data_IF_201290505878
#
_entry.id   IF_201290505878
#
_cell.length_a   1.000
_cell.length_b   1.000
_cell.length_c   1.000
_cell.angle_alpha   90.00
_cell.angle_beta   90.00
_cell.angle_gamma   90.00
#
_symmetry.space_group_name_H-M   'P 1'
#
loop_
_entity.id
_entity.type
_entity.pdbx_description
1 polymer ?
#
# COMPACT_ATOMS: atom_id res chain seq x y z
N UNK A 1 -17.03 -35.24 -86.88
CA UNK A 1 -15.43 -35.66 -87.18
C UNK A 1 -14.99 -34.94 -85.26
N UNK A 2 -14.94 -35.67 -84.55
CA UNK A 2 -15.04 -35.36 -83.05
C UNK A 2 -13.68 -35.20 -82.51
N UNK A 3 -13.25 -34.52 -81.73
CA UNK A 3 -12.40 -33.94 -81.03
C UNK A 3 -12.80 -33.47 -79.54
N UNK A 4 -12.68 -34.36 -78.09
CA UNK A 4 -13.11 -34.27 -76.85
C UNK A 4 -11.67 -33.34 -76.18
N UNK A 5 -11.98 -32.46 -75.95
CA UNK A 5 -11.09 -31.58 -74.91
C UNK A 5 -10.98 -32.36 -73.32
N UNK A 6 -10.35 -32.51 -72.76
CA UNK A 6 -10.89 -33.29 -71.06
C UNK A 6 -10.19 -31.87 -70.57
N UNK A 7 -10.58 -31.70 -69.72
CA UNK A 7 -10.72 -30.06 -68.52
C UNK A 7 -9.98 -30.78 -66.91
N UNK A 8 -8.93 -30.64 -66.99
CA UNK A 8 -8.17 -30.83 -65.47
C UNK A 8 -8.66 -29.78 -64.29
N UNK A 9 -9.55 -30.01 -63.89
CA UNK A 9 -9.42 -29.00 -62.61
C UNK A 9 -8.89 -29.24 -61.46
N UNK A 10 -8.15 -28.28 -61.66
CA UNK A 10 -7.02 -28.46 -60.05
C UNK A 10 -7.93 -27.63 -58.90
N UNK A 11 -7.74 -28.80 -58.10
CA UNK A 11 -8.41 -28.14 -56.65
C UNK A 11 -7.51 -27.95 -55.81
N UNK A 12 -7.25 -26.62 -55.47
CA UNK A 12 -6.26 -25.72 -54.63
C UNK A 12 -6.98 -25.80 -53.00
N UNK A 13 -6.89 -26.13 -52.08
CA UNK A 13 -7.12 -26.77 -50.92
C UNK A 13 -6.00 -25.56 -50.17
N UNK A 14 -6.73 -24.49 -49.93
CA UNK A 14 -6.01 -23.21 -49.05
C UNK A 14 -6.52 -23.67 -47.87
N UNK A 15 -5.40 -24.29 -46.76
CA UNK A 15 -4.92 -24.24 -45.66
C UNK A 15 -5.34 -23.34 -44.90
N UNK A 16 -6.10 -22.83 -44.14
CA UNK A 16 -6.09 -21.76 -43.69
C UNK A 16 -5.45 -22.26 -42.38
N UNK A 17 -4.55 -21.89 -41.73
CA UNK A 17 -3.85 -22.23 -40.64
C UNK A 17 -4.19 -21.35 -39.45
N UNK A 18 -5.52 -21.15 -38.72
CA UNK A 18 -5.94 -20.46 -37.39
C UNK A 18 -4.84 -20.95 -36.42
N UNK A 19 -3.71 -19.72 -36.53
CA UNK A 19 -2.43 -19.76 -35.19
C UNK A 19 -3.73 -19.14 -34.13
N UNK A 20 -4.10 -20.29 -33.63
CA UNK A 20 -5.22 -19.63 -32.25
C UNK A 20 -3.98 -19.35 -31.05
N UNK A 21 -3.75 -18.32 -30.78
CA UNK A 21 -2.77 -17.70 -29.81
C UNK A 21 -3.61 -17.98 -28.38
N UNK A 22 -2.96 -19.13 -27.57
CA UNK A 22 -3.34 -19.66 -26.72
C UNK A 22 -2.75 -18.81 -25.56
N UNK A 23 -3.50 -17.57 -25.40
CA UNK A 23 -3.02 -16.52 -24.07
C UNK A 23 -2.86 -17.57 -22.81
N UNK A 24 -1.42 -17.92 -22.94
CA UNK A 24 -1.02 -18.58 -21.70
C UNK A 24 -1.24 -17.65 -20.45
N UNK A 25 -2.17 -17.51 -19.40
CA UNK A 25 -1.95 -17.12 -18.20
C UNK A 25 -0.99 -17.38 -17.57
N UNK A 26 0.01 -16.78 -17.41
CA UNK A 26 1.35 -16.90 -16.87
C UNK A 26 0.91 -16.72 -15.18
N UNK A 27 0.92 -18.04 -15.06
CA UNK A 27 0.17 -18.22 -13.49
C UNK A 27 1.40 -18.34 -12.93
N UNK A 28 1.68 -17.17 -12.16
CA UNK A 28 3.01 -16.83 -11.31
C UNK A 28 3.00 -17.94 -10.63
N UNK A 29 4.37 -18.53 -10.73
CA UNK A 29 4.76 -19.64 -9.96
C UNK A 29 4.99 -19.35 -8.35
N UNK A 30 5.32 -20.25 -7.27
CA UNK A 30 5.69 -19.61 -5.89
C UNK A 30 7.48 -19.92 -6.16
N UNK A 31 7.61 -18.65 -5.20
CA UNK A 31 8.93 -18.05 -5.03
C UNK A 31 9.39 -18.42 -3.53
N UNK A 32 10.49 -19.08 -3.89
CA UNK A 32 11.20 -19.58 -2.20
C UNK A 32 12.61 -18.58 -1.96
N UNK A 33 12.83 -18.05 -1.07
CA UNK A 33 14.21 -17.41 -1.08
C UNK A 33 14.86 -17.83 0.30
N UNK A 34 16.04 -18.56 0.43
CA UNK A 34 17.03 -18.49 1.88
C UNK A 34 18.50 -17.86 1.24
N UNK A 35 18.16 -17.15 2.64
CA UNK A 35 18.96 -16.33 2.79
C UNK A 35 20.52 -16.20 3.67
N UNK A 36 21.01 -17.26 2.68
CA UNK A 36 22.54 -17.67 3.19
C UNK A 36 23.42 -17.70 2.56
N UNK A 37 24.56 -17.82 3.11
CA UNK A 37 25.92 -18.17 2.34
C UNK A 37 26.22 -20.03 2.21
N UNK A 38 25.69 -20.52 3.35
CA UNK A 38 25.65 -22.27 3.38
C UNK A 38 25.17 -22.82 2.15
N UNK A 39 24.54 -23.87 2.32
CA UNK A 39 23.98 -24.85 1.60
C UNK A 39 22.45 -24.16 1.74
N UNK A 40 21.56 -23.90 0.72
CA UNK A 40 20.08 -23.51 0.95
C UNK A 40 19.39 -25.02 1.10
N UNK A 41 18.03 -24.76 1.79
CA UNK A 41 17.27 -25.52 1.50
C UNK A 41 16.36 -26.10 0.70
N UNK A 42 16.19 -27.34 0.37
CA UNK A 42 16.00 -28.03 -0.69
C UNK A 42 14.48 -27.06 -1.31
N UNK A 43 14.46 -27.03 -2.62
CA UNK A 43 13.34 -26.06 -3.15
C UNK A 43 13.54 -24.48 -3.00
N UNK A 44 14.52 -24.19 -2.40
CA UNK A 44 14.65 -22.71 -2.06
C UNK A 44 15.61 -22.35 -2.89
N UNK A 45 15.80 -20.75 -3.39
CA UNK A 45 16.47 -20.15 -4.48
C UNK A 45 17.70 -19.63 -2.93
N UNK A 46 19.11 -19.96 -3.19
CA UNK A 46 19.89 -19.18 -2.34
C UNK A 46 20.00 -18.17 -2.44
N UNK A 47 20.02 -16.94 -2.05
CA UNK A 47 20.12 -15.98 -1.41
C UNK A 47 21.24 -15.10 -0.98
N UNK A 48 22.64 -14.53 -1.52
CA UNK A 48 23.97 -14.28 -1.30
C UNK A 48 24.06 -12.68 -0.72
N UNK A 49 25.02 -12.08 0.20
CA UNK A 49 24.66 -10.59 0.47
C UNK A 49 25.41 -9.58 -1.12
N UNK A 50 26.07 -10.54 -1.57
CA UNK A 50 26.61 -9.89 -3.26
C UNK A 50 25.60 -9.78 -4.82
N UNK A 51 24.18 -10.68 -4.08
CA UNK A 51 23.38 -10.72 -5.19
C UNK A 51 22.41 -9.55 -5.41
N UNK A 52 23.03 -8.45 -6.15
CA UNK A 52 22.60 -7.20 -6.65
C UNK A 52 20.85 -7.65 -7.76
N UNK A 53 19.75 -6.86 -7.37
CA UNK A 53 19.04 -7.23 -8.74
C UNK A 53 19.34 -6.91 -10.01
N UNK A 54 19.07 -7.68 -10.70
CA UNK A 54 18.88 -7.59 -12.19
C UNK A 54 17.57 -8.03 -13.19
N UNK A 55 17.62 -7.46 -13.96
CA UNK A 55 15.88 -7.46 -14.82
C UNK A 55 16.23 -9.19 -15.17
N UNK A 56 17.31 -9.95 -15.42
CA UNK A 56 17.54 -10.76 -16.16
C UNK A 56 17.62 -12.24 -15.14
N UNK A 57 17.79 -11.55 -13.98
CA UNK A 57 17.49 -12.60 -13.00
C UNK A 57 16.33 -12.30 -11.97
N UNK A 58 16.03 -11.61 -11.81
CA UNK A 58 14.57 -11.34 -11.50
C UNK A 58 14.35 -10.95 -10.29
N UNK A 59 15.28 -11.16 -9.61
CA UNK A 59 15.31 -10.99 -7.53
C UNK A 59 16.78 -10.71 -7.53
N UNK A 60 16.96 -10.03 -6.52
CA UNK A 60 18.29 -9.50 -5.02
C UNK A 60 17.89 -8.29 -5.06
N UNK A 61 18.88 -7.83 -4.16
CA UNK A 61 19.02 -6.40 -3.09
C UNK A 61 19.23 -5.90 -3.97
N UNK A 62 17.91 -4.42 -3.76
CA UNK A 62 18.71 -3.19 -4.59
C UNK A 62 19.88 -2.45 -4.50
N UNK A 63 20.47 -1.84 -5.90
CA UNK A 63 21.89 -1.08 -5.99
C UNK A 63 22.45 -0.03 -4.56
N UNK A 64 23.25 -0.46 -4.02
CA UNK A 64 23.66 0.54 -2.73
C UNK A 64 23.09 -0.06 -1.61
N UNK A 65 22.48 -0.94 -1.64
CA UNK A 65 22.04 -1.78 -0.23
C UNK A 65 23.52 -2.21 0.15
N UNK A 66 23.79 -2.09 1.61
CA UNK A 66 24.99 -2.95 1.94
C UNK A 66 24.08 -4.17 3.20
N UNK A 67 24.49 -5.21 3.03
CA UNK A 67 23.95 -6.52 3.62
C UNK A 67 25.28 -7.00 3.97
N UNK A 68 24.87 -7.94 5.07
CA UNK A 68 26.15 -9.23 5.39
C UNK A 68 25.50 -10.62 5.59
N UNK A 69 25.63 -11.39 5.53
CA UNK A 69 25.23 -12.83 6.21
C UNK A 69 26.03 -13.17 7.28
N UNK A 70 25.27 -13.93 8.04
CA UNK A 70 25.87 -14.64 9.50
C UNK A 70 25.41 -16.27 9.63
N UNK A 71 26.18 -17.37 9.95
CA UNK A 71 26.10 -18.26 9.56
C UNK A 71 26.46 -19.12 10.82
N UNK A 72 25.28 -19.86 11.41
CA UNK A 72 25.17 -20.47 12.80
C UNK A 72 25.50 -21.64 12.83
N UNK A 73 25.25 -22.90 13.92
CA UNK A 73 25.22 -23.94 13.75
C UNK A 73 24.11 -24.47 13.81
N UNK A 74 23.97 -25.27 13.08
CA UNK A 74 21.81 -26.09 13.44
C UNK A 74 21.56 -26.79 12.01
N UNK A 75 20.56 -27.71 12.50
CA UNK A 75 20.07 -28.86 11.49
C UNK A 75 18.88 -28.23 10.50
N UNK A 76 18.33 -27.05 10.56
CA UNK A 76 17.35 -26.60 10.11
C UNK A 76 18.09 -25.40 9.35
N UNK A 77 17.54 -25.53 8.00
CA UNK A 77 18.60 -24.86 6.96
C UNK A 77 18.45 -23.38 6.89
N UNK A 78 16.65 -23.20 6.73
CA UNK A 78 16.15 -21.95 6.90
C UNK A 78 16.54 -21.28 8.43
N UNK A 79 17.16 -21.72 9.34
CA UNK A 79 17.06 -20.99 10.60
C UNK A 79 18.91 -20.96 11.13
N UNK A 80 19.85 -21.80 9.79
CA UNK A 80 21.34 -21.60 9.68
C UNK A 80 21.84 -20.42 9.81
N UNK A 81 21.35 -19.80 9.37
CA UNK A 81 22.01 -18.48 8.79
C UNK A 81 20.98 -17.08 8.31
N UNK A 82 20.99 -16.03 8.37
CA UNK A 82 20.49 -15.16 8.24
C UNK A 82 21.37 -13.94 7.21
N UNK A 83 20.43 -13.01 6.47
CA UNK A 83 21.01 -11.64 6.10
C UNK A 83 20.82 -10.25 6.98
N UNK A 84 21.41 -9.25 7.11
CA UNK A 84 21.25 -8.41 8.30
C UNK A 84 21.99 -7.29 7.61
N UNK A 85 21.92 -6.19 7.89
CA UNK A 85 22.13 -4.71 8.27
C UNK A 85 22.93 -3.87 8.95
N UNK A 86 23.24 -2.59 9.28
CA UNK A 86 23.29 -1.70 10.14
C UNK A 86 22.08 -0.68 9.92
N UNK A 87 21.71 -0.84 8.69
CA UNK A 87 20.62 0.01 8.25
C UNK A 87 19.46 -0.71 7.21
N UNK A 88 18.39 -0.15 7.18
CA UNK A 88 17.37 -0.81 6.27
C UNK A 88 18.15 -1.14 4.88
N UNK A 89 17.21 -2.43 4.83
CA UNK A 89 18.21 -3.07 3.33
C UNK A 89 16.77 -3.56 2.62
N UNK A 90 16.87 -3.40 1.30
CA UNK A 90 15.62 -3.73 0.26
C UNK A 90 16.19 -4.78 -0.65
N UNK A 91 15.29 -5.81 -0.59
CA UNK A 91 14.80 -6.67 -1.56
C UNK A 91 13.67 -6.98 -2.93
N UNK A 92 14.17 -7.41 -3.83
CA UNK A 92 13.21 -6.73 -4.63
C UNK A 92 13.24 -8.83 -5.56
N UNK A 93 11.53 -8.90 -5.91
CA UNK A 93 11.22 -9.83 -6.92
C UNK A 93 10.13 -9.47 -7.93
N UNK A 94 11.19 -9.62 -9.25
CA UNK A 94 10.11 -9.19 -10.44
C UNK A 94 9.31 -10.78 -10.54
N UNK A 95 7.57 -9.93 -10.55
CA UNK A 95 6.60 -10.63 -10.71
C UNK A 95 5.59 -10.06 -11.42
N UNK A 96 4.29 -10.55 -12.15
CA UNK A 96 3.76 -10.01 -12.48
C UNK A 96 2.58 -9.51 -11.68
N UNK A 97 1.90 -8.57 -11.96
CA UNK A 97 0.57 -7.58 -11.37
C UNK A 97 -0.55 -8.76 -10.60
N UNK A 98 -0.87 -8.84 -9.39
CA UNK A 98 -1.58 -9.45 -8.73
C UNK A 98 -1.59 -9.28 -7.13
N UNK A 99 -2.02 -10.35 -6.19
CA UNK A 99 -1.95 -10.32 -5.25
C UNK A 99 -1.47 -11.30 -4.52
N UNK A 100 -0.71 -11.51 -3.66
CA UNK A 100 0.59 -12.63 -3.23
C UNK A 100 0.62 -12.91 -1.44
N UNK A 101 0.58 -14.02 -0.93
CA UNK A 101 0.76 -14.45 0.31
C UNK A 101 2.38 -14.71 0.33
N UNK A 102 2.56 -14.50 1.29
CA UNK A 102 4.20 -14.12 1.90
C UNK A 102 4.48 -14.54 3.02
N UNK A 103 5.30 -15.36 3.15
CA UNK A 103 5.83 -16.12 4.38
C UNK A 103 7.38 -15.52 4.77
N UNK A 104 7.55 -14.94 6.27
CA UNK A 104 9.01 -14.46 6.50
C UNK A 104 9.13 -14.90 7.31
N UNK A 105 10.48 -15.65 7.81
CA UNK A 105 10.95 -16.36 8.58
C UNK A 105 12.13 -15.05 9.15
N UNK A 106 11.66 -14.80 10.47
CA UNK A 106 13.10 -13.76 11.30
C UNK A 106 14.00 -14.53 12.20
N UNK A 107 14.55 -13.83 12.87
CA UNK A 107 15.23 -14.56 14.05
C UNK A 107 17.13 -14.85 14.23
N UNK A 108 17.77 -15.20 14.96
CA UNK A 108 18.86 -15.58 15.18
C UNK A 108 19.08 -16.70 16.11
N UNK A 109 19.92 -17.52 15.51
CA UNK A 109 20.28 -18.89 16.89
C UNK A 109 20.97 -18.38 18.29
N UNK A 110 21.67 -17.01 17.84
CA UNK A 110 23.16 -16.85 19.29
C UNK A 110 22.89 -15.52 19.22
N UNK A 111 21.05 -14.84 18.84
CA UNK A 111 21.61 -13.74 18.86
C UNK A 111 20.04 -12.85 19.28
N UNK A 112 19.48 -11.83 19.53
CA UNK A 112 18.25 -10.83 18.75
C UNK A 112 17.80 -10.56 17.29
N UNK A 113 16.63 -10.07 17.13
CA UNK A 113 16.41 -9.62 16.30
C UNK A 113 15.34 -8.55 16.61
N UNK A 114 15.08 -7.32 15.55
CA UNK A 114 13.99 -6.62 15.87
C UNK A 114 13.84 -5.75 14.18
N UNK A 115 13.04 -6.80 13.98
CA UNK A 115 12.39 -6.54 12.53
C UNK A 115 11.07 -5.75 11.75
N UNK A 116 10.85 -4.78 11.33
CA UNK A 116 10.01 -4.10 10.82
C UNK A 116 9.82 -4.28 9.16
N UNK A 117 8.70 -5.05 8.52
CA UNK A 117 8.83 -4.82 7.28
C UNK A 117 7.38 -4.29 6.67
N UNK A 118 8.57 -3.48 5.86
CA UNK A 118 7.49 -2.44 4.56
C UNK A 118 7.79 -2.93 3.04
N UNK A 119 6.73 -2.64 2.52
CA UNK A 119 6.85 -3.04 0.98
C UNK A 119 6.13 -1.95 0.23
N UNK A 120 6.66 -1.93 -1.13
CA UNK A 120 6.92 -1.16 -2.15
C UNK A 120 7.05 0.44 -1.26
N UNK A 121 6.15 1.30 -1.97
CA UNK A 121 6.52 2.50 -1.46
C UNK A 121 5.94 2.69 0.27
N UNK A 122 6.71 1.98 1.13
CA UNK A 122 7.27 2.38 2.81
C UNK A 122 5.45 1.55 3.22
N UNK A 123 4.61 0.77 2.47
CA UNK A 123 3.95 0.32 3.02
C UNK A 123 3.76 -0.88 3.98
N UNK A 124 3.40 -0.42 5.52
CA UNK A 124 3.34 -0.50 6.65
C UNK A 124 3.15 -2.69 6.73
N UNK A 125 3.80 -3.57 6.90
CA UNK A 125 3.15 -4.77 6.91
C UNK A 125 3.45 -5.65 7.61
N UNK A 126 4.61 -5.72 8.69
CA UNK A 126 4.84 -6.27 9.71
C UNK A 126 5.52 -4.93 10.58
N UNK A 127 4.90 -4.65 12.08
CA UNK A 127 5.35 -3.70 12.72
C UNK A 127 6.68 -4.78 13.87
N UNK A 128 7.90 -4.13 14.04
CA UNK A 128 8.85 -4.38 15.79
C UNK A 128 8.54 -5.77 15.77
N UNK A 129 8.94 -6.81 14.93
CA UNK A 129 8.85 -8.52 15.23
C UNK A 129 10.43 -8.32 16.51
N UNK A 130 10.40 -8.49 17.45
CA UNK A 130 11.55 -9.23 18.21
C UNK A 130 11.21 -10.31 18.68
N UNK A 131 13.02 -10.81 18.03
CA UNK A 131 13.02 -12.33 18.69
C UNK A 131 14.14 -12.22 19.85
N UNK A 132 14.00 -12.98 20.70
CA UNK A 132 15.08 -13.71 22.10
C UNK A 132 16.27 -14.23 21.38
N UNK A 133 17.48 -14.09 21.82
CA UNK A 133 18.77 -15.34 21.16
C UNK A 133 17.87 -16.67 21.30
N UNK A 134 18.41 -17.58 20.10
CA UNK A 134 17.99 -19.23 19.82
C UNK A 134 16.11 -19.07 19.37
N UNK A 135 15.48 -17.65 19.47
CA UNK A 135 14.35 -17.98 19.12
C UNK A 135 13.83 -17.03 17.35
N UNK A 136 12.98 -17.63 16.70
CA UNK A 136 12.53 -17.51 15.39
C UNK A 136 10.83 -17.22 15.56
N UNK A 137 10.83 -16.41 14.50
CA UNK A 137 8.65 -15.92 14.23
C UNK A 137 9.17 -16.16 12.74
N UNK A 138 7.91 -16.62 12.50
CA UNK A 138 7.09 -17.20 11.19
C UNK A 138 6.03 -15.72 10.91
N UNK A 139 5.74 -15.03 10.01
CA UNK A 139 5.32 -13.97 9.65
C UNK A 139 4.62 -14.43 8.39
N UNK A 140 3.18 -14.03 8.44
CA UNK A 140 2.62 -14.31 7.06
C UNK A 140 1.92 -12.88 6.86
N UNK A 141 1.65 -12.20 5.68
CA UNK A 141 1.37 -11.08 5.00
C UNK A 141 0.52 -11.47 3.27
N UNK A 142 -0.09 -10.41 3.28
CA UNK A 142 -0.86 -10.42 2.03
C UNK A 142 -0.62 -8.92 1.29
N UNK A 143 0.18 -9.35 0.52
CA UNK A 143 0.44 -8.14 -0.54
C UNK A 143 -0.27 -8.06 -2.16
N UNK A 144 -0.63 -6.84 -2.48
CA UNK A 144 -0.65 -6.04 -3.77
C UNK A 144 0.32 -5.86 -4.64
N UNK A 145 0.63 -6.26 -5.84
CA UNK A 145 1.89 -5.49 -6.73
C UNK A 145 0.84 -5.38 -7.79
N UNK A 146 0.76 -4.00 -8.26
CA UNK A 146 0.06 -3.02 -9.13
C UNK A 146 1.03 -2.48 -10.25
N UNK A 147 0.75 -2.77 -11.61
CA UNK A 147 0.63 -1.99 -12.65
C UNK A 147 0.45 -0.65 -13.00
N UNK A 148 0.52 0.09 -13.94
CA UNK A 148 -0.15 1.25 -14.69
C UNK A 148 -1.43 1.56 -15.10
N UNK A 149 -0.84 -0.45 -16.15
CA UNK A 149 -2.20 -1.19 -16.80
C UNK A 149 -3.00 -1.28 -16.79
N UNK A 150 -4.34 -0.95 -18.01
CA UNK A 150 -5.52 -1.03 -17.71
C UNK A 150 -6.19 -2.52 -18.95
N UNK A 151 -5.80 -2.18 -19.77
CA UNK A 151 -5.57 -3.15 -21.05
C UNK A 151 -5.24 -3.26 -21.76
N UNK A 152 -5.04 -3.41 -22.41
CA UNK A 152 -3.80 -3.74 -23.81
C UNK A 152 -3.47 -2.24 -24.27
N UNK A 153 -4.84 -1.33 -24.68
CA UNK A 153 -4.34 -0.37 -25.29
C UNK A 153 -4.66 1.34 -23.98
N UNK A 154 -4.51 0.99 -22.81
CA UNK A 154 -5.36 1.85 -22.15
C UNK A 154 -4.03 2.06 -20.50
N UNK A 155 -3.68 2.80 -20.34
CA UNK A 155 -3.08 2.78 -18.55
C UNK A 155 -3.71 4.16 -17.55
N UNK A 156 -3.10 3.89 -16.43
CA UNK A 156 -3.31 5.24 -15.76
C UNK A 156 -2.21 6.24 -16.15
N UNK A 157 -3.11 7.55 -16.21
CA UNK A 157 -1.51 8.91 -16.38
C UNK A 157 -0.71 9.12 -14.78
N UNK A 158 0.36 8.42 -15.16
CA UNK A 158 1.34 8.80 -13.85
C UNK A 158 1.48 10.26 -13.89
N UNK A 159 1.74 10.21 -12.47
CA UNK A 159 2.45 11.97 -12.97
C UNK A 159 3.72 11.70 -12.68
N UNK A 160 4.82 12.60 -13.49
CA UNK A 160 6.25 12.26 -13.36
C UNK A 160 7.17 11.84 -12.45
N UNK A 161 6.55 11.98 -10.89
CA UNK A 161 7.39 11.77 -10.33
C UNK A 161 7.41 10.26 -9.47
N UNK A 162 6.01 9.41 -9.88
CA UNK A 162 5.06 8.71 -9.74
C UNK A 162 6.56 7.60 -10.50
N UNK A 163 7.29 8.07 -11.68
CA UNK A 163 7.85 7.07 -12.44
C UNK A 163 9.09 6.57 -11.34
N UNK A 164 9.50 7.20 -10.35
CA UNK A 164 10.58 6.66 -9.57
C UNK A 164 9.92 6.16 -8.12
N UNK A 165 9.12 5.99 -8.04
CA UNK A 165 8.60 5.45 -6.73
C UNK A 165 8.53 3.66 -6.90
N UNK A 166 9.12 2.72 -6.41
CA UNK A 166 8.52 1.29 -5.96
C UNK A 166 7.52 0.71 -5.88
N UNK A 167 6.54 1.37 -6.85
CA UNK A 167 5.41 0.89 -6.93
C UNK A 167 5.09 1.33 -8.41
N UNK A 168 3.96 0.87 -9.19
CA UNK A 168 3.75 0.72 -10.24
C UNK A 168 4.82 0.04 -11.36
N UNK A 169 5.48 -0.98 -11.19
CA UNK A 169 6.37 -1.45 -11.94
C UNK A 169 5.91 -2.92 -11.85
N UNK A 170 6.98 -3.97 -12.18
CA UNK A 170 6.57 -5.86 -11.89
C UNK A 170 7.69 -5.80 -11.30
N UNK A 171 8.15 -5.26 -9.78
CA UNK A 171 8.86 -5.83 -8.64
C UNK A 171 8.07 -5.42 -7.47
N UNK A 172 8.33 -6.84 -6.75
CA UNK A 172 7.65 -6.59 -5.74
C UNK A 172 9.02 -6.61 -4.50
N UNK A 173 9.01 -5.28 -3.94
CA UNK A 173 10.35 -4.73 -3.22
C UNK A 173 10.45 -4.38 -1.38
N UNK A 174 10.18 -5.44 -0.83
CA UNK A 174 10.90 -5.63 0.72
C UNK A 174 11.48 -4.37 1.49
N UNK A 175 11.15 -3.78 1.91
CA UNK A 175 11.89 -3.22 2.89
C UNK A 175 11.93 -3.93 4.13
N UNK A 176 13.43 -3.92 5.04
CA UNK A 176 13.77 -4.81 6.13
C UNK A 176 14.61 -3.77 7.01
N UNK A 177 13.83 -3.55 7.71
CA UNK A 177 14.36 -2.52 8.69
C UNK A 177 13.96 -2.46 10.39
N UNK A 178 14.69 -1.60 11.31
CA UNK A 178 14.23 -1.96 12.74
C UNK A 178 15.97 -1.73 13.21
N UNK A 179 15.83 -1.85 14.61
CA UNK A 179 17.05 -2.05 15.41
C UNK A 179 18.01 -2.73 14.80
N UNK A 180 18.07 -4.41 14.59
CA UNK A 180 18.50 -5.28 14.11
C UNK A 180 17.62 -6.47 13.13
N UNK A 181 17.20 -5.37 11.82
CA UNK A 181 16.58 -6.27 10.73
C UNK A 181 17.09 -7.63 10.58
N UNK A 182 16.68 -8.82 10.84
CA UNK A 182 17.09 -10.26 10.05
C UNK A 182 16.41 -10.77 9.33
N UNK A 183 16.59 -11.36 7.87
CA UNK A 183 15.83 -11.96 7.91
C UNK A 183 16.35 -13.55 7.15
N UNK A 184 16.21 -14.38 7.54
CA UNK A 184 16.34 -15.90 7.33
C UNK A 184 15.48 -16.46 5.78
N UNK A 185 14.32 -16.40 5.58
CA UNK A 185 13.39 -17.27 4.45
C UNK A 185 12.65 -16.23 4.25
N UNK A 186 12.17 -16.39 2.92
CA UNK A 186 11.29 -15.53 2.07
C UNK A 186 10.20 -16.76 1.11
N UNK A 187 9.27 -16.96 1.69
CA UNK A 187 8.19 -17.08 0.27
C UNK A 187 7.03 -16.26 -0.23
N UNK A 188 7.05 -16.65 -1.16
CA UNK A 188 6.17 -15.61 -2.27
C UNK A 188 4.64 -16.91 -3.27
N UNK A 189 3.87 -16.68 -2.71
CA UNK A 189 2.93 -17.96 -3.24
C UNK A 189 1.67 -16.36 -3.52
N UNK A 190 1.17 -16.60 -5.50
CA UNK A 190 -0.05 -15.92 -5.71
C UNK A 190 -1.21 -16.39 -4.95
N UNK A 191 -2.24 -15.18 -4.71
CA UNK A 191 -3.34 -15.41 -3.90
C UNK A 191 -4.30 -14.83 -5.11
N UNK A 192 -5.06 -15.98 -5.20
CA UNK A 192 -6.19 -15.30 -6.07
C UNK A 192 -7.52 -15.20 -5.81
N UNK A 193 -7.37 -15.72 -4.48
CA UNK A 193 -8.73 -15.71 -3.25
C UNK A 193 -9.19 -14.56 -2.50
N UNK A 194 -7.97 -14.21 -2.00
CA UNK A 194 -7.84 -12.63 -1.10
C UNK A 194 -9.27 -11.50 -1.78
N UNK A 195 -9.89 -11.32 -0.80
CA UNK A 195 -10.64 -10.19 -1.16
C UNK A 195 -9.89 -8.57 -1.23
N UNK A 196 -9.95 -7.85 -2.43
CA UNK A 196 -9.39 -7.14 -2.38
C UNK A 196 -10.22 -5.57 -1.55
N UNK A 197 -9.33 -4.65 -0.90
CA UNK A 197 -9.83 -3.61 -0.28
C UNK A 197 -9.02 -2.44 -1.11
N UNK A 198 -9.76 -1.68 -1.84
CA UNK A 198 -9.00 -0.74 -2.77
C UNK A 198 -9.46 0.44 -2.09
N UNK A 199 -7.90 0.95 -2.18
CA UNK A 199 -8.07 2.87 -1.72
C UNK A 199 -8.28 3.85 -2.34
N UNK A 200 -9.07 4.84 -2.87
CA UNK A 200 -9.34 5.23 -3.98
C UNK A 200 -9.05 6.90 -2.81
N UNK A 201 -8.14 7.82 -2.85
CA UNK A 201 -7.72 9.14 -2.07
C UNK A 201 -6.85 9.73 -3.09
N UNK A 202 -6.27 10.77 -2.11
CA UNK A 202 -4.98 11.65 -1.91
C UNK A 202 -4.21 11.47 -1.54
N UNK A 203 -3.21 12.61 -0.84
CA UNK A 203 -2.03 12.72 -0.63
C UNK A 203 -1.96 12.14 1.10
N UNK A 204 -3.57 12.22 1.80
CA UNK A 204 -3.87 11.41 3.15
C UNK A 204 -3.96 10.23 3.30
N UNK A 205 -4.15 9.81 1.53
CA UNK A 205 -4.30 7.82 1.76
C UNK A 205 -3.15 7.01 0.92
N UNK A 206 -2.78 8.05 -0.17
CA UNK A 206 -1.46 7.97 -0.62
C UNK A 206 -0.52 6.73 0.01
N UNK A 207 0.56 5.70 -0.60
CA UNK A 207 1.97 4.82 0.01
C UNK A 207 3.09 6.13 -0.41
N UNK A 208 2.94 7.05 0.63
CA UNK A 208 4.10 7.83 0.79
C UNK A 208 5.41 7.80 0.49
N UNK A 209 6.14 7.75 -0.54
CA UNK A 209 7.00 7.16 -1.20
C UNK A 209 8.19 7.72 -0.61
N UNK A 210 8.28 9.09 0.33
CA UNK A 210 9.71 9.28 0.94
C UNK A 210 9.41 9.89 2.56
N UNK A 211 10.03 10.13 3.35
CA UNK A 211 10.12 10.70 4.68
C UNK A 211 10.23 11.59 4.56
N UNK A 212 9.82 12.61 4.99
CA UNK A 212 8.93 12.60 6.57
C UNK A 212 7.34 11.79 6.25
N UNK A 213 6.83 12.40 5.08
CA UNK A 213 5.78 12.11 4.98
C UNK A 213 5.15 10.90 5.06
N UNK A 214 3.75 10.90 5.41
CA UNK A 214 3.19 9.40 5.41
C UNK A 214 1.26 9.31 5.60
N UNK A 215 0.97 8.67 5.48
CA UNK A 215 -0.64 8.49 5.25
C UNK A 215 -1.08 7.02 6.18
N UNK A 216 -2.83 7.22 5.92
CA UNK A 216 -3.30 5.95 6.80
C UNK A 216 -3.39 4.76 5.64
N UNK A 217 -3.56 5.08 4.74
CA UNK A 217 -3.76 4.26 3.65
C UNK A 217 -2.27 3.45 3.47
N UNK A 218 -1.20 4.10 4.23
CA UNK A 218 0.15 3.28 3.95
C UNK A 218 0.56 2.48 5.28
N UNK A 219 -0.21 2.49 6.48
CA UNK A 219 -0.45 2.19 7.53
C UNK A 219 -1.63 1.06 7.77
N UNK A 220 -2.36 1.40 7.35
CA UNK A 220 -3.36 0.44 7.66
C UNK A 220 -3.38 -0.73 7.35
N UNK A 221 -2.45 -1.71 6.00
CA UNK A 221 -2.24 -2.69 5.91
C UNK A 221 -1.77 -3.94 7.14
N UNK A 222 -1.42 -3.12 7.90
CA UNK A 222 -0.40 -3.84 9.18
C UNK A 222 -1.69 -4.83 10.30
N UNK A 223 -2.84 -4.18 9.93
CA UNK A 223 -4.27 -4.35 10.96
C UNK A 223 -5.14 -5.22 9.96
N UNK A 224 -4.56 -5.59 9.35
CA UNK A 224 -5.36 -7.29 8.20
C UNK A 224 -5.08 -8.54 8.15
N UNK A 225 -6.00 -9.26 8.63
CA UNK A 225 -5.28 -11.12 8.35
C UNK A 225 -4.92 -11.24 7.05
N UNK A 226 -3.60 -11.46 6.94
CA UNK A 226 -2.94 -12.37 6.10
C UNK A 226 -3.88 -13.24 5.13
N UNK A 227 -3.72 -13.81 3.88
CA UNK A 227 -4.81 -14.94 3.01
C UNK A 227 -6.03 -14.25 2.43
N UNK A 228 -6.67 -13.73 3.93
CA UNK A 228 -8.24 -13.28 3.55
C UNK A 228 -8.47 -11.85 2.30
N UNK A 229 -7.84 -11.17 2.52
CA UNK A 229 -8.01 -9.91 2.18
C UNK A 229 -6.64 -9.01 1.61
N UNK A 230 -6.33 -8.46 0.96
CA UNK A 230 -5.20 -7.44 0.55
C UNK A 230 -5.63 -6.13 -0.10
N UNK A 231 -4.28 -4.97 0.66
CA UNK A 231 -4.98 -3.53 1.00
C UNK A 231 -4.30 -3.19 -0.66
N UNK A 232 -5.26 -2.73 -1.63
CA UNK A 232 -4.59 -2.34 -3.31
C UNK A 232 -4.80 -0.40 -3.09
N UNK A 233 -3.67 -0.29 -2.53
CA UNK A 233 -4.09 1.60 -2.98
C UNK A 233 -3.56 2.06 -3.85
N UNK A 234 -4.68 2.45 -4.18
CA UNK A 234 -4.69 3.75 -5.75
C UNK A 234 -4.73 5.05 -5.29
N UNK A 235 -4.60 5.67 -4.50
CA UNK A 235 -4.54 7.27 -4.22
C UNK A 235 -3.22 7.59 -4.80
N UNK A 236 -3.25 8.96 -4.58
CA UNK A 236 -1.83 9.80 -5.19
C UNK A 236 -2.37 11.28 -4.65
N UNK A 237 -1.24 11.79 -4.13
CA UNK A 237 -0.94 13.28 -3.89
C UNK A 237 -1.59 14.21 -4.71
N UNK A 238 -1.92 14.84 -4.37
CA UNK A 238 -2.83 16.04 -5.44
C UNK A 238 -3.77 15.66 -5.88
N UNK A 239 -4.23 14.62 -5.75
CA UNK A 239 -5.82 14.38 -6.48
C UNK A 239 -6.99 14.47 -5.98
N UNK A 240 -7.62 15.42 -6.30
CA UNK A 240 -9.40 15.88 -6.75
C UNK A 240 -10.09 14.49 -6.81
N UNK A 241 -11.44 14.29 -6.34
CA UNK A 241 -12.08 13.13 -7.06
C UNK A 241 -12.41 12.79 -8.42
N UNK A 242 -11.85 14.60 -8.96
CA UNK A 242 -12.14 14.62 -10.40
C UNK A 242 -11.19 14.29 -11.19
N UNK A 243 -9.90 14.89 -10.46
CA UNK A 243 -8.44 14.46 -11.29
C UNK A 243 -7.90 12.80 -10.81
N UNK A 244 -8.32 12.22 -10.27
CA UNK A 244 -8.42 10.93 -9.92
C UNK A 244 -9.36 10.02 -11.32
N UNK A 245 -10.50 10.57 -11.31
CA UNK A 245 -11.25 9.73 -12.65
C UNK A 245 -10.21 10.50 -13.85
N UNK A 246 -10.11 12.01 -14.02
CA UNK A 246 -9.16 11.93 -15.55
C UNK A 246 -8.09 11.44 -15.33
N UNK A 247 -7.14 10.95 -14.93
CA UNK A 247 -6.04 10.50 -14.57
C UNK A 247 -6.36 8.80 -14.67
N UNK A 248 -7.82 7.89 -14.60
CA UNK A 248 -8.60 7.27 -14.51
C UNK A 248 -7.54 5.96 -14.04
N UNK A 249 -7.63 6.44 -12.63
CA UNK A 249 -7.45 5.54 -11.23
C UNK A 249 -8.53 4.89 -10.94
N UNK A 250 -9.71 5.51 -11.27
CA UNK A 250 -10.76 4.64 -10.76
C UNK A 250 -11.06 3.66 -11.70
N UNK A 251 -10.98 4.25 -13.24
CA UNK A 251 -10.51 3.03 -14.52
C UNK A 251 -10.17 1.66 -13.88
N UNK A 252 -8.76 1.57 -13.55
CA UNK A 252 -7.82 0.88 -13.49
C UNK A 252 -8.61 -0.34 -11.88
N UNK A 253 -8.69 1.07 -11.02
CA UNK A 253 -9.67 0.37 -10.08
C UNK A 253 -10.92 -1.13 -10.55
N UNK A 254 -11.54 -0.26 -11.16
CA UNK A 254 -13.12 -1.06 -11.97
C UNK A 254 -12.42 -1.87 -12.87
N UNK A 255 -11.33 -2.28 -13.31
CA UNK A 255 -11.04 -3.31 -14.29
C UNK A 255 -10.67 -4.07 -13.56
N UNK A 256 -9.72 -4.45 -12.04
CA UNK A 256 -9.73 -5.01 -11.30
C UNK A 256 -10.49 -5.65 -10.18
N UNK A 257 -11.51 -4.97 -10.18
CA UNK A 257 -12.50 -5.33 -8.95
C UNK A 257 -13.40 -6.43 -9.32
N UNK A 258 -13.57 -7.36 -8.12
CA UNK A 258 -14.40 -8.29 -7.77
C UNK A 258 -15.44 -8.45 -7.67
N UNK A 259 -16.60 -9.30 -7.80
CA UNK A 259 -17.66 -9.60 -6.65
C UNK A 259 -16.94 -9.74 -5.31
N UNK A 260 -17.90 -9.19 -3.87
CA UNK A 260 -17.56 -9.14 -2.43
C UNK A 260 -16.61 -8.37 -2.35
N UNK A 261 -15.33 -7.91 -2.79
CA UNK A 261 -14.50 -6.99 -2.95
C UNK A 261 -14.81 -5.04 -2.36
N UNK A 262 -14.25 -4.44 -1.66
CA UNK A 262 -14.47 -3.00 -1.18
C UNK A 262 -13.53 -1.79 -1.97
N UNK A 263 -14.29 -0.89 -1.91
CA UNK A 263 -13.86 0.42 -1.93
C UNK A 263 -13.90 1.38 -0.98
N UNK A 264 -12.89 1.95 -0.69
CA UNK A 264 -12.79 3.24 0.46
C UNK A 264 -12.61 4.00 0.09
N UNK A 265 -13.24 5.15 -0.56
CA UNK A 265 -13.18 6.20 -0.51
C UNK A 265 -13.21 7.92 0.24
N UNK A 266 -11.87 8.39 -0.04
CA UNK A 266 -11.78 9.37 0.87
C UNK A 266 -10.79 10.58 -0.05
N UNK A 267 -12.13 11.85 -0.38
CA UNK A 267 -11.44 13.19 -0.92
C UNK A 267 -12.13 14.32 -0.37
N UNK A 268 -11.99 15.71 -0.11
CA UNK A 268 -11.79 16.89 -0.22
C UNK A 268 -10.58 17.36 0.23
N UNK A 269 -9.74 17.59 0.52
CA UNK A 269 -8.50 17.89 0.97
C UNK A 269 -7.89 18.90 -0.35
N UNK A 270 -8.12 18.59 -1.69
CA UNK A 270 -8.04 18.95 -3.16
C UNK A 270 -9.49 19.78 -4.10
N UNK A 271 -10.21 18.71 -3.14
CA UNK A 271 -12.00 18.96 -4.29
C UNK A 271 -12.08 20.77 -3.55
N UNK A 272 -11.73 20.76 -2.51
CA UNK A 272 -12.19 21.82 -2.09
C UNK A 272 -11.80 23.57 -2.86
N UNK A 273 -10.71 23.07 -3.04
CA UNK A 273 -9.28 24.15 -4.02
C UNK A 273 -10.15 24.85 -5.72
N UNK A 274 -11.29 23.46 -5.81
CA UNK A 274 -11.87 24.09 -7.08
C UNK A 274 -13.10 25.03 -6.95
N UNK A 275 -13.00 26.39 -7.02
CA UNK A 275 -13.98 27.11 -7.51
C UNK A 275 -15.22 26.48 -7.89
N UNK A 276 -15.60 26.03 -8.68
CA UNK A 276 -16.25 25.36 -9.51
C UNK A 276 -16.80 23.78 -9.31
N UNK A 277 -16.56 23.24 -7.96
CA UNK A 277 -16.77 22.06 -7.58
C UNK A 277 -18.06 22.28 -6.45
N UNK A 278 -19.05 22.08 -6.13
CA UNK A 278 -20.00 22.51 -5.22
C UNK A 278 -20.37 21.22 -4.73
N UNK A 279 -20.10 20.95 -3.53
CA UNK A 279 -19.64 19.77 -2.20
C UNK A 279 -21.01 18.86 -2.34
N UNK A 280 -22.27 19.86 -2.53
CA UNK A 280 -23.64 18.92 -2.66
C UNK A 280 -24.51 18.67 -3.93
N UNK A 281 -23.41 19.28 -5.03
CA UNK A 281 -23.74 19.09 -6.53
C UNK A 281 -22.96 18.37 -7.28
N UNK A 282 -21.66 18.65 -7.83
CA UNK A 282 -20.49 18.10 -8.71
C UNK A 282 -19.84 17.09 -7.72
N UNK A 283 -19.54 17.46 -6.65
CA UNK A 283 -18.65 16.73 -5.47
C UNK A 283 -19.50 15.41 -5.55
N UNK A 284 -21.09 15.55 -4.67
CA UNK A 284 -21.48 14.60 -4.44
C UNK A 284 -22.21 13.64 -5.56
N UNK A 285 -22.33 14.48 -6.51
CA UNK A 285 -22.54 13.40 -7.89
C UNK A 285 -21.90 12.29 -8.20
N UNK A 286 -20.20 13.02 -8.23
CA UNK A 286 -19.19 11.87 -8.80
C UNK A 286 -18.98 11.11 -7.66
N UNK A 287 -19.43 11.21 -5.79
CA UNK A 287 -19.50 10.17 -5.31
C UNK A 287 -20.22 9.02 -5.13
N UNK A 288 -21.27 9.44 -6.01
CA UNK A 288 -22.64 8.35 -6.54
C UNK A 288 -22.46 7.33 -7.51
N UNK A 289 -21.63 8.26 -8.50
CA UNK A 289 -21.03 7.18 -9.28
C UNK A 289 -20.04 6.61 -9.07
N UNK A 290 -18.89 6.60 -8.11
CA UNK A 290 -18.37 5.79 -7.80
C UNK A 290 -18.88 4.87 -6.84
N UNK A 291 -19.83 5.04 -5.86
CA UNK A 291 -20.83 3.77 -5.40
C UNK A 291 -21.66 3.18 -6.86
N UNK A 292 -22.12 3.36 -7.25
CA UNK A 292 -23.17 2.51 -8.71
C UNK A 292 -22.29 2.11 -9.28
N UNK A 293 -20.84 2.50 -9.56
CA UNK A 293 -20.41 1.24 -10.33
C UNK A 293 -19.57 0.58 -9.34
N UNK A 294 -18.97 0.68 -8.22
CA UNK A 294 -18.83 -0.17 -7.59
C UNK A 294 -19.78 -1.12 -6.91
N UNK A 295 -21.27 -0.93 -6.98
CA UNK A 295 -22.04 -1.76 -6.75
C UNK A 295 -22.18 -2.81 -8.14
N UNK A 296 -22.01 -2.16 -9.53
CA UNK A 296 -22.46 -2.83 -10.39
C UNK A 296 -21.59 -4.08 -10.98
N UNK A 297 -20.60 -3.84 -9.78
CA UNK A 297 -19.42 -4.77 -10.17
C UNK A 297 -19.63 -5.99 -8.71
N UNK A 298 -20.63 -5.69 -8.03
CA UNK A 298 -20.90 -6.57 -7.08
C UNK A 298 -19.81 -6.50 -5.82
N UNK A 299 -19.80 -5.27 -6.04
CA UNK A 299 -18.29 -4.61 -4.58
C UNK A 299 -19.16 -3.90 -3.83
N UNK A 300 -18.45 -3.50 -2.30
CA UNK A 300 -18.75 -2.80 -1.48
C UNK A 300 -18.30 -1.74 -1.63
N UNK A 301 -18.89 -0.14 -1.45
CA UNK A 301 -18.48 1.12 -1.20
C UNK A 301 -18.65 1.27 -0.01
N UNK A 302 -17.34 2.02 0.77
CA UNK A 302 -17.54 2.39 2.06
C UNK A 302 -17.04 3.80 1.69
N UNK A 303 -18.23 4.91 2.22
CA UNK A 303 -17.13 6.63 2.28
C UNK A 303 -16.48 6.71 3.31
N UNK A 304 -15.42 7.23 3.16
CA UNK A 304 -14.72 7.90 4.49
C UNK A 304 -14.54 9.58 4.08
N UNK A 305 -15.53 10.30 5.21
CA UNK A 305 -14.79 11.73 5.47
C UNK A 305 -13.02 12.21 5.42
N UNK A 306 -13.02 13.07 5.02
CA UNK A 306 -11.91 13.64 5.39
C UNK A 306 -11.28 14.37 6.49
N UNK A 307 -10.14 13.42 6.85
CA UNK A 307 -9.27 14.52 8.18
C UNK A 307 -9.63 15.92 8.57
N UNK A 308 -9.61 16.55 9.56
CA UNK A 308 -9.11 17.87 9.69
C UNK A 308 -7.85 18.27 9.73
N UNK A 309 -7.40 19.56 8.95
CA UNK A 309 -6.04 19.61 9.20
C UNK A 309 -5.80 20.45 10.36
N UNK A 310 -4.60 20.54 10.80
CA UNK A 310 -3.74 21.07 12.38
C UNK A 310 -4.38 22.72 12.29
N UNK A 311 -5.20 23.03 12.03
CA UNK A 311 -5.91 24.19 12.62
C UNK A 311 -6.34 25.13 13.65
N UNK A 312 -6.05 25.13 14.82
CA UNK A 312 -6.87 25.50 15.90
C UNK A 312 -7.12 26.82 15.58
N UNK A 313 -8.35 27.00 16.62
CA UNK A 313 -8.64 28.83 17.22
C UNK A 313 -7.64 28.65 18.32
N UNK A 314 -8.32 30.16 19.02
CA UNK A 314 -7.32 30.57 19.88
C UNK A 314 -7.86 29.57 21.20
N UNK A 315 -9.19 29.41 21.20
CA UNK A 315 -9.38 28.44 22.20
C UNK A 315 -8.84 27.10 22.20
N UNK A 316 -8.35 26.23 21.47
CA UNK A 316 -7.81 25.24 21.27
C UNK A 316 -8.58 24.42 20.91
N UNK A 317 -9.54 24.63 19.73
CA UNK A 317 -10.77 23.82 19.03
C UNK A 317 -10.19 23.51 17.73
N UNK A 318 -10.31 22.83 17.18
CA UNK A 318 -9.81 22.78 15.52
C UNK A 318 -10.66 23.23 14.73
N UNK A 319 -10.63 24.25 13.70
CA UNK A 319 -11.22 24.99 12.77
C UNK A 319 -11.45 23.70 11.50
N UNK A 320 -12.84 24.02 11.40
CA UNK A 320 -12.66 22.86 9.87
C UNK A 320 -12.75 24.09 8.80
N UNK A 321 -11.88 23.69 7.87
CA UNK A 321 -10.93 24.21 7.00
C UNK A 321 -11.81 23.39 5.54
N UNK A 322 -12.31 22.30 5.42
CA UNK A 322 -12.90 21.82 4.37
C UNK A 322 -14.39 22.34 4.06
N UNK A 323 -14.63 23.00 4.71
CA UNK A 323 -15.93 23.75 4.49
C UNK A 323 -17.33 22.75 4.50
N UNK A 324 -18.08 22.42 3.29
CA UNK A 324 -18.99 20.99 3.45
C UNK A 324 -18.87 19.96 2.78
N UNK A 325 -17.59 19.56 2.75
CA UNK A 325 -17.33 18.72 2.12
C UNK A 325 -17.69 17.58 2.79
N UNK A 326 -17.42 17.16 3.86
CA UNK A 326 -17.65 15.98 4.82
C UNK A 326 -18.92 15.44 4.94
N UNK A 327 -19.68 16.69 4.73
CA UNK A 327 -20.92 17.11 4.98
C UNK A 327 -21.64 16.16 4.31
N UNK A 328 -21.09 16.42 2.65
CA UNK A 328 -21.59 15.83 1.78
C UNK A 328 -21.48 14.42 2.05
N UNK A 329 -20.29 13.79 2.16
CA UNK A 329 -20.14 12.70 1.88
C UNK A 329 -21.03 12.13 2.85
N UNK A 330 -21.30 12.59 4.38
CA UNK A 330 -21.96 11.84 5.07
C UNK A 330 -23.57 11.82 4.73
N UNK A 331 -24.10 12.75 4.12
CA UNK A 331 -25.51 12.82 2.88
C UNK A 331 -25.41 11.54 2.18
N UNK A 332 -24.59 11.94 1.77
CA UNK A 332 -24.55 10.97 0.46
C UNK A 332 -24.27 9.02 0.72
N UNK A 333 -23.33 8.94 2.25
CA UNK A 333 -23.55 7.52 2.63
C UNK A 333 -24.89 7.57 3.11
N UNK A 334 -25.75 8.32 3.73
CA UNK A 334 -27.05 8.06 4.65
C UNK A 334 -27.78 8.02 3.15
N UNK A 335 -28.17 8.80 2.08
CA UNK A 335 -29.00 8.56 1.25
C UNK A 335 -28.90 7.03 -0.46
N UNK A 336 -27.72 6.75 0.22
CA UNK A 336 -27.06 5.72 -1.05
C UNK A 336 -26.98 4.21 0.41
N UNK A 337 -27.33 4.46 1.88
CA UNK A 337 -27.16 2.98 2.72
C UNK A 337 -26.21 2.60 1.93
N UNK A 338 -24.83 3.31 2.15
CA UNK A 338 -23.43 3.05 1.84
C UNK A 338 -22.79 2.82 3.57
N UNK A 339 -21.71 2.16 4.14
CA UNK A 339 -20.82 2.37 5.32
C UNK A 339 -19.96 3.66 5.31
N UNK A 340 -20.13 4.57 6.01
CA UNK A 340 -18.91 5.56 6.62
C UNK A 340 -18.24 5.48 7.78
N UNK A 341 -17.09 5.86 7.47
CA UNK A 341 -16.07 5.95 8.17
C UNK A 341 -16.19 7.72 8.40
N UNK A 342 -16.36 7.65 9.75
CA UNK A 342 -16.56 9.32 10.06
C UNK A 342 -15.30 9.86 10.46
N UNK A 343 -14.03 9.87 9.59
CA UNK A 343 -12.36 9.97 10.07
C UNK A 343 -12.79 11.61 10.32
N UNK A 344 -13.67 12.45 9.92
CA UNK A 344 -13.35 14.14 10.36
C UNK A 344 -13.73 14.23 11.64
N UNK A 345 -14.67 13.94 11.82
CA UNK A 345 -15.37 13.87 13.18
C UNK A 345 -14.56 12.88 14.19
N UNK A 346 -13.45 11.99 14.13
CA UNK A 346 -12.69 11.29 15.12
C UNK A 346 -11.15 11.90 14.63
N UNK A 347 -10.83 12.50 13.46
CA UNK A 347 -9.44 13.38 13.54
C UNK A 347 -9.14 14.59 14.66
N UNK A 348 -10.80 15.03 14.54
CA UNK A 348 -11.11 16.53 14.90
C UNK A 348 -10.79 16.44 17.17
N UNK A 349 -11.49 15.05 16.97
CA UNK A 349 -11.55 14.98 18.77
C UNK A 349 -9.65 14.31 18.74
N UNK A 350 -8.78 13.42 17.90
CA UNK A 350 -7.70 13.38 18.18
C UNK A 350 -6.74 14.44 18.26
N UNK A 351 -7.02 15.43 17.28
CA UNK A 351 -5.96 16.51 17.35
C UNK A 351 -6.74 17.73 18.64
N UNK A 352 -7.25 17.69 19.48
CA UNK A 352 -7.69 18.24 20.13
C UNK A 352 -7.72 17.52 21.31
N UNK A 353 -7.40 16.21 21.59
CA UNK A 353 -6.85 15.38 22.64
C UNK A 353 -5.14 15.71 22.90
N UNK A 354 -4.56 15.74 21.86
CA UNK A 354 -3.35 15.95 21.50
C UNK A 354 -3.02 17.63 21.87
N UNK A 355 -3.85 18.44 21.11
CA UNK A 355 -3.42 19.88 22.01
C UNK A 355 -2.88 20.39 20.86
N UNK A 356 -2.64 21.86 20.97
CA UNK A 356 -1.83 22.86 19.78
C UNK A 356 -0.26 22.51 19.78
N UNK A 357 -0.03 21.83 20.61
CA UNK A 357 2.11 21.49 20.72
C UNK A 357 2.05 19.88 20.74
N UNK A 358 1.27 19.16 20.70
CA UNK A 358 1.87 17.57 20.81
C UNK A 358 1.60 17.45 19.71
N UNK A 359 0.44 18.02 18.98
CA UNK A 359 -0.20 17.71 17.20
C UNK A 359 0.83 18.06 16.89
N UNK A 360 1.47 18.96 16.84
CA UNK A 360 2.26 19.14 15.95
C UNK A 360 3.02 17.56 15.52
N UNK A 361 3.38 16.70 16.36
CA UNK A 361 4.48 15.33 16.26
C UNK A 361 3.28 14.57 15.28
N UNK A 362 2.20 15.00 15.60
CA UNK A 362 1.27 14.18 14.07
C UNK A 362 1.67 14.51 12.63
N UNK A 363 1.92 15.91 12.74
CA UNK A 363 1.99 16.41 11.47
C UNK A 363 3.56 17.05 10.56
N UNK A 364 3.77 17.03 9.68
CA UNK A 364 4.96 17.24 9.62
C UNK A 364 6.06 18.61 9.63
N UNK A 365 5.55 19.17 10.89
CA UNK A 365 6.99 20.09 11.49
C UNK A 365 8.04 19.46 12.08
N UNK A 366 9.42 19.69 11.50
CA UNK A 366 10.86 19.46 10.86
C UNK A 366 11.07 20.93 11.50
N UNK A 367 12.30 20.75 12.10
CA UNK A 367 13.28 21.60 12.71
C UNK A 367 14.49 22.18 11.53
N UNK A 368 14.76 23.34 11.34
CA UNK A 368 15.77 23.27 10.29
C UNK A 368 16.92 22.02 10.41
N UNK A 369 17.14 22.20 9.52
CA UNK A 369 18.80 21.42 9.31
C UNK A 369 18.74 19.26 9.94
N UNK A 370 17.32 19.31 9.69
CA UNK A 370 17.00 17.98 10.38
C UNK A 370 17.44 16.84 8.92
N UNK A 371 16.81 17.19 7.93
CA UNK A 371 17.69 16.73 6.71
C UNK A 371 18.63 16.76 6.24
N UNK A 372 20.03 16.29 5.59
CA UNK A 372 20.86 16.99 4.68
C UNK A 372 20.78 17.63 3.41
N UNK A 373 20.79 18.76 3.81
CA UNK A 373 20.55 20.01 2.16
C UNK A 373 19.47 20.93 2.59
N UNK A 374 18.54 20.89 3.53
CA UNK A 374 17.33 21.37 4.39
C UNK A 374 18.23 22.68 5.45
N UNK A 375 18.16 23.96 5.01
CA UNK A 375 18.54 24.48 6.11
C UNK A 375 17.40 24.95 6.72
N UNK A 376 15.77 24.93 6.12
CA UNK A 376 14.45 25.84 6.44
C UNK A 376 14.01 24.64 7.37
N UNK A 377 13.44 25.21 8.41
CA UNK A 377 11.93 24.11 8.97
C UNK A 377 11.02 24.19 7.94
N UNK A 378 10.31 22.85 8.14
CA UNK A 378 9.14 22.20 7.39
C UNK A 378 7.83 22.80 8.64
N UNK A 379 6.96 23.61 8.15
CA UNK A 379 5.45 23.59 9.56
C UNK A 379 4.37 23.09 8.20
N UNK A 380 3.95 21.60 8.30
CA UNK A 380 2.90 21.30 7.49
C UNK A 380 1.92 20.94 8.14
N UNK A 381 1.09 21.39 8.22
CA UNK A 381 -0.60 21.55 9.11
C UNK A 381 -1.59 20.47 8.20
N UNK A 382 -1.01 19.93 7.18
CA UNK A 382 -2.13 19.42 6.44
C UNK A 382 -1.38 17.57 6.32
N UNK A 383 0.05 17.47 6.01
CA UNK A 383 0.32 16.30 5.97
C UNK A 383 1.20 15.45 6.70
N UNK A 384 0.68 14.09 7.11
CA UNK A 384 1.26 13.61 8.56
C UNK A 384 2.83 12.93 8.05
N UNK A 385 2.99 12.85 9.48
CA UNK A 385 4.24 12.05 10.38
C UNK A 385 3.59 10.69 10.21
N UNK A 386 4.81 9.66 10.23
CA UNK A 386 4.32 8.43 10.46
C UNK A 386 3.62 7.83 11.70
N UNK A 387 3.45 8.89 13.09
CA UNK A 387 2.84 8.70 14.30
C UNK A 387 1.72 9.33 13.46
N UNK A 388 1.46 10.43 13.20
CA UNK A 388 0.12 10.81 12.50
C UNK A 388 -0.67 9.79 11.72
N UNK A 389 -0.08 9.19 10.53
CA UNK A 389 -0.39 8.51 9.59
C UNK A 389 -0.64 7.33 10.57
N UNK A 390 -0.22 6.58 11.20
CA UNK A 390 -0.34 5.62 12.36
C UNK A 390 -2.13 5.68 13.55
N UNK A 391 -1.94 6.95 13.71
CA UNK A 391 -3.24 7.12 14.33
C UNK A 391 -4.74 7.65 13.35
N UNK A 392 -4.08 7.85 12.75
CA UNK A 392 -5.37 7.73 11.55
C UNK A 392 -5.64 6.74 11.10
N UNK A 393 -4.50 5.90 11.12
CA UNK A 393 -5.21 3.92 10.70
C UNK A 393 -5.83 3.46 11.30
N UNK A 394 -5.42 3.69 12.80
CA UNK A 394 -6.49 3.43 14.05
C UNK A 394 -7.62 3.83 13.85
N UNK A 395 -7.99 5.12 13.76
CA UNK A 395 -9.07 5.52 13.69
C UNK A 395 -9.77 4.78 12.39
N UNK A 396 -9.71 4.63 11.18
CA UNK A 396 -9.92 4.26 10.16
C UNK A 396 -10.70 2.46 10.33
N UNK A 397 -9.27 1.85 11.39
CA UNK A 397 -9.87 0.46 12.07
C UNK A 397 -11.30 0.69 13.11
N UNK A 398 -11.45 1.70 13.82
CA UNK A 398 -12.29 1.74 14.78
C UNK A 398 -13.38 1.92 13.94
N UNK A 399 -13.92 2.76 12.99
CA UNK A 399 -14.74 3.11 11.79
C UNK A 399 -15.20 1.88 11.02
N UNK A 400 -13.98 1.23 10.68
CA UNK A 400 -14.72 -0.33 9.95
C UNK A 400 -15.45 -0.82 10.99
N UNK A 401 -14.92 -1.14 12.68
CA UNK A 401 -15.37 -1.79 13.25
C UNK A 401 -16.92 -1.52 13.87
N UNK A 402 -16.94 -0.35 13.44
CA UNK A 402 -18.52 0.26 14.04
C UNK A 402 -19.34 0.25 12.61
N UNK A 403 -19.16 0.33 11.65
CA UNK A 403 -19.81 0.35 10.51
C UNK A 403 -20.28 -0.74 9.59
N UNK A 404 -19.03 -1.77 9.53
CA UNK A 404 -19.02 -2.69 8.62
C UNK A 404 -18.70 -3.86 9.18
N UNK A 405 -19.72 -4.96 9.71
CA UNK A 405 -19.15 -6.27 10.49
C UNK A 405 -18.18 -7.13 9.32
N UNK A 406 -18.92 -7.28 8.33
CA UNK A 406 -18.21 -7.90 7.80
C UNK A 406 -16.86 -7.97 7.44
N UNK A 407 -16.14 -6.08 7.16
CA UNK A 407 -15.23 -5.48 6.69
C UNK A 407 -14.51 -6.19 8.02
N UNK A 408 -15.05 -6.22 9.09
CA UNK A 408 -14.67 -5.90 10.77
C UNK A 408 -13.77 -6.96 11.18
N UNK A 409 -14.37 -7.91 10.65
CA UNK A 409 -14.15 -9.91 10.35
C UNK A 409 -12.63 -10.13 10.12
N UNK A 410 -12.30 -9.27 8.58
CA UNK A 410 -10.78 -9.08 8.36
C UNK A 410 -9.53 -9.18 9.13
N UNK A 411 -10.14 -7.78 10.04
CA UNK A 411 -9.06 -7.44 11.25
C UNK A 411 -8.35 -8.30 12.05
N UNK A 412 -7.27 -7.97 12.16
CA UNK A 412 -6.39 -8.95 13.44
C UNK A 412 -6.80 -9.49 14.43
N UNK A 413 -7.19 -9.79 15.69
CA UNK A 413 -8.06 -10.22 16.48
C UNK A 413 -7.39 -9.50 17.81
N UNK A 414 -6.30 -9.68 17.80
CA UNK A 414 -5.26 -9.10 18.70
C UNK A 414 -5.25 -7.42 18.97
N UNK A 415 -5.74 -6.81 17.98
CA UNK A 415 -5.84 -5.35 17.93
C UNK A 415 -6.35 -4.52 18.73
N UNK A 416 -6.11 -3.98 19.64
CA UNK A 416 -6.75 -3.09 20.84
C UNK A 416 -7.93 -2.42 20.44
N UNK A 417 -8.90 -1.90 20.93
CA UNK A 417 -9.97 -0.98 20.33
C UNK A 417 -8.63 0.72 20.66
N UNK A 418 -9.42 1.75 20.32
CA UNK A 418 -8.60 2.81 20.04
C UNK A 418 -9.68 3.78 19.98
N UNK A 419 -9.83 4.69 20.60
CA UNK A 419 -10.38 5.74 21.14
C UNK A 419 -9.34 7.03 20.69
N UNK A 420 -9.68 7.96 19.67
CA UNK A 420 -9.20 8.91 19.70
C UNK A 420 -9.13 10.32 20.18
N UNK A 421 -9.53 10.16 21.81
CA UNK A 421 -9.58 11.12 22.66
C UNK A 421 -8.74 10.81 23.56
N UNK A 422 -7.90 8.99 23.40
CA UNK A 422 -6.71 8.77 24.30
C UNK A 422 -5.67 8.56 22.90
N UNK A 423 -4.94 9.23 22.34
CA UNK A 423 -3.89 8.75 21.60
C UNK A 423 -2.90 8.19 22.06
N UNK A 424 -1.79 7.44 21.07
CA UNK A 424 -0.80 6.81 21.69
C UNK A 424 -0.21 7.84 22.12
N UNK A 425 0.81 8.02 23.34
CA UNK A 425 1.80 8.82 24.03
C UNK A 425 2.71 8.81 22.82
N UNK A 426 3.43 10.17 22.39
CA UNK A 426 4.33 10.21 21.02
C UNK A 426 5.83 9.44 21.47
N UNK A 427 6.21 9.62 22.30
CA UNK A 427 7.10 9.26 23.08
C UNK A 427 7.65 7.89 23.22
N UNK A 428 6.22 7.35 23.17
CA UNK A 428 6.25 5.55 22.61
C UNK A 428 6.34 4.94 21.75
N UNK A 429 5.72 5.70 20.53
CA UNK A 429 5.89 5.50 19.07
C UNK A 429 7.46 5.08 18.64
N UNK A 430 7.79 3.80 18.47
CA UNK A 430 8.90 3.00 18.17
C UNK A 430 8.90 3.16 16.86
N UNK A 431 8.79 3.68 15.62
CA UNK A 431 8.82 3.63 14.41
C UNK A 431 9.89 3.92 13.34
N UNK A 432 10.51 2.71 12.99
CA UNK A 432 11.55 3.07 12.24
C UNK A 432 11.70 3.55 10.74
N UNK A 433 12.66 4.76 10.35
CA UNK A 433 12.24 5.61 9.46
C UNK A 433 12.92 4.98 7.79
N UNK A 434 12.35 4.63 6.99
CA UNK A 434 12.84 4.29 6.07
C UNK A 434 14.18 5.38 5.19
N UNK A 435 15.02 5.08 4.33
CA UNK A 435 15.89 5.67 4.15
C UNK A 435 15.85 6.56 2.88
N UNK A 436 14.91 6.15 2.28
CA UNK A 436 14.04 6.81 1.37
C UNK A 436 13.59 8.72 2.19
N UNK A 437 13.96 9.41 1.97
CA UNK A 437 14.04 11.11 2.16
C UNK A 437 13.83 12.11 1.27
N UNK A 438 12.39 12.38 1.08
CA UNK A 438 12.78 14.00 0.27
C UNK A 438 11.63 15.05 1.17
N UNK A 439 12.37 16.15 1.42
CA UNK A 439 11.24 17.81 2.00
C UNK A 439 10.92 18.22 1.30
N UNK A 440 10.69 17.98 0.00
CA UNK A 440 9.36 18.70 -0.83
C UNK A 440 8.58 17.95 -0.63
N UNK A 441 7.18 19.15 -0.01
CA UNK A 441 5.85 18.45 0.04
C UNK A 441 5.58 18.25 -0.68
N UNK A 442 4.31 17.18 -0.38
CA UNK A 442 3.43 16.39 -1.39
C UNK A 442 2.60 17.67 -2.52
N UNK A 443 2.10 17.01 -3.08
CA UNK A 443 1.32 18.24 -4.14
C UNK A 443 0.26 18.27 -3.68
N UNK A 444 -0.42 19.52 -3.47
CA UNK A 444 -2.20 19.12 -3.22
C UNK A 444 -2.38 20.31 -1.87
N UNK A 445 -1.22 21.50 -1.59
CA UNK A 445 -1.26 22.50 -0.75
C UNK A 445 -1.34 23.74 -1.13
#
# INVERSE_FOLDING_TARGET
>A
MTALFSCFRKNSFLLCLIWMGILQNVVAQPRRFDFCTGKAEKTYVRVTPDMTYTTEKGYGFLPGTQVRSTLRKGKDQLRNDFITADSAFFFSVKLPEGNYNIRLITGDQEGTSHTTVKVECRRLMIENVVTSNGSFTSSDLTVNLRSPQISDTEKITLKPRELSYLHWDDQLTFEFTGKQPKICALEIVPNHTARTIFLAGNSTVVDQANEPYASWGQMIPRFFQPDSVVIANYAESGESLRSFNASKRSAKIFSQMKKGDYLLIEFAHNDQKQKDLLPFVGYKSMLEEMIQKTKAKGAIPVLVTSMHRRNFDSTGHIINTLGDFPEAVRVTAREHQVALIDLNAMSKTLWEALGVEESKKAFVHIPANTYPGRSEAISDNTHFSNYGAYQLAKCVVEGIRKTDNQLASYLLPDIPGYDPAQPDPVNTFDFPRSPFAKTVKPDGN
#
